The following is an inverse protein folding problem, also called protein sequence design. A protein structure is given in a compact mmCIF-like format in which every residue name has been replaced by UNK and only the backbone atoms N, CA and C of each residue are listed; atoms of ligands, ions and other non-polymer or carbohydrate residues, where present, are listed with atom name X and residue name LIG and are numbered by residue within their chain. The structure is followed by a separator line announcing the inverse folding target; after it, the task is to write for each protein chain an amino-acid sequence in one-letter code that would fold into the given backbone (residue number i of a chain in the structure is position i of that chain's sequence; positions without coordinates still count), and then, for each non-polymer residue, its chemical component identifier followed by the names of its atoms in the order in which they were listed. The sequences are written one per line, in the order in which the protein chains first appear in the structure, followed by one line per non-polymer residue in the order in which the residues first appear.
data_IF_564111781155
#
_entry.id   IF_564111781155
#
_cell.length_a   1.000
_cell.length_b   1.000
_cell.length_c   1.000
_cell.angle_alpha   90.00
_cell.angle_beta   90.00
_cell.angle_gamma   90.00
#
_symmetry.space_group_name_H-M   'P 1'
#
loop_
_entity.id
_entity.type
_entity.pdbx_description
1 polymer ?
#
# COMPACT_ATOMS: atom_id res chain seq x y z
N UNK A 1 -8.37 0.98 -12.30
CA UNK A 1 -7.43 2.11 -11.53
C UNK A 1 -8.41 2.65 -10.46
N UNK A 2 -7.45 3.19 -9.75
CA UNK A 2 -8.12 3.81 -8.44
C UNK A 2 -8.42 5.25 -8.89
N UNK A 3 -9.45 5.81 -8.51
CA UNK A 3 -10.34 7.29 -9.18
C UNK A 3 -9.29 7.74 -8.24
N UNK A 4 -9.01 7.09 -7.33
CA UNK A 4 -8.45 8.54 -6.09
C UNK A 4 -6.94 8.31 -5.22
N UNK A 5 -6.03 8.44 -5.99
CA UNK A 5 -4.70 9.16 -4.73
C UNK A 5 -5.08 9.68 -4.01
N UNK A 6 -4.59 9.03 -2.25
CA UNK A 6 -4.85 9.95 -0.94
C UNK A 6 -3.02 10.37 -1.17
N UNK A 7 -2.79 11.69 -1.26
CA UNK A 7 -1.47 12.25 -0.83
C UNK A 7 -0.53 11.30 0.54
N UNK A 8 -1.51 11.69 1.62
CA UNK A 8 -1.15 11.27 2.59
C UNK A 8 -0.15 10.03 3.13
N UNK A 9 0.97 9.82 3.87
CA UNK A 9 1.48 8.51 4.02
C UNK A 9 0.53 7.89 4.95
N UNK A 10 0.85 6.26 4.64
CA UNK A 10 0.02 5.84 6.07
C UNK A 10 0.97 6.24 7.62
N UNK A 11 1.57 6.67 7.71
CA UNK A 11 2.12 7.17 9.06
C UNK A 11 1.85 8.69 9.21
N UNK A 12 1.62 9.45 8.29
CA UNK A 12 0.84 10.42 8.38
C UNK A 12 -0.90 10.61 8.78
N UNK A 13 -1.43 9.43 9.28
CA UNK A 13 -3.01 9.11 9.31
C UNK A 13 -2.78 8.89 11.15
N UNK A 14 -3.51 9.55 11.57
CA UNK A 14 -4.30 9.33 12.76
C UNK A 14 -4.40 7.71 13.17
N UNK A 15 -4.09 7.56 14.34
CA UNK A 15 -3.53 5.93 14.72
C UNK A 15 -4.87 5.67 15.53
N UNK A 16 -5.48 4.05 15.13
CA UNK A 16 -7.00 3.73 15.46
C UNK A 16 -6.58 2.74 16.84
N UNK A 17 -7.86 2.28 17.25
CA UNK A 17 -7.62 1.09 17.92
C UNK A 17 -7.11 -0.08 17.18
N UNK A 18 -6.80 -0.37 15.94
CA UNK A 18 -6.87 -1.09 15.10
C UNK A 18 -5.41 -1.04 14.47
N UNK A 19 -3.85 -1.78 14.29
CA UNK A 19 -3.30 -1.39 14.10
C UNK A 19 -2.71 -1.29 12.54
N UNK A 20 -3.45 -1.84 12.13
CA UNK A 20 -3.97 -2.55 10.17
C UNK A 20 -5.42 -1.39 9.69
N UNK A 21 -6.06 -0.30 11.08
CA UNK A 21 -6.40 0.45 10.59
C UNK A 21 -6.30 1.82 11.05
N UNK A 22 -6.06 3.12 10.02
CA UNK A 22 -6.11 3.97 10.50
C UNK A 22 -6.92 5.30 9.81
N UNK A 23 -7.38 6.19 10.38
CA UNK A 23 -8.06 7.84 10.26
C UNK A 23 -7.69 8.37 9.30
N UNK A 24 -7.71 9.03 8.31
CA UNK A 24 -7.71 10.11 7.30
C UNK A 24 -8.86 11.35 7.43
N UNK A 25 -8.27 12.21 8.02
CA UNK A 25 -8.68 13.68 8.60
C UNK A 25 -8.96 14.45 7.36
N UNK A 26 -8.14 14.80 6.26
CA UNK A 26 -8.77 15.60 5.20
C UNK A 26 -9.57 14.19 4.19
N UNK A 27 -9.52 13.06 4.13
CA UNK A 27 -10.53 12.61 2.97
C UNK A 27 -11.76 11.93 4.32
N UNK A 28 -11.48 12.25 5.35
CA UNK A 28 -12.43 11.77 6.27
C UNK A 28 -13.26 10.82 6.62
N UNK A 29 -12.40 9.56 6.09
CA UNK A 29 -12.22 8.23 5.74
C UNK A 29 -11.31 7.47 6.46
N UNK A 30 -11.96 5.85 6.58
CA UNK A 30 -10.91 5.28 7.59
C UNK A 30 -10.21 4.43 6.30
N UNK A 31 -9.29 4.50 6.59
CA UNK A 31 -7.90 3.67 5.41
C UNK A 31 -8.00 2.25 6.28
N UNK A 32 -7.52 1.46 5.51
CA UNK A 32 -7.73 -0.01 6.19
C UNK A 32 -6.30 -0.11 4.56
N UNK A 33 -5.15 -1.25 6.30
CA UNK A 33 -4.04 -1.61 5.55
C UNK A 33 -4.29 -3.07 5.06
N UNK A 34 -3.38 -3.35 3.78
CA UNK A 34 -3.57 -4.63 2.75
C UNK A 34 -2.44 -4.87 2.78
N UNK A 35 -2.50 -5.73 3.59
CA UNK A 35 -1.08 -6.81 3.41
C UNK A 35 -0.98 -7.36 1.82
N UNK A 36 -1.78 -8.25 1.65
CA UNK A 36 -1.99 -8.94 0.15
C UNK A 36 -3.05 -7.88 -0.75
N UNK A 37 -2.39 -8.87 -1.86
CA UNK A 37 -3.45 -8.31 -3.00
C UNK A 37 -4.75 -8.64 -2.78
N UNK A 38 -5.08 -9.43 -2.09
CA UNK A 38 -6.72 -10.41 -2.13
C UNK A 38 -7.58 -9.29 -1.37
N UNK A 39 -6.75 -8.55 -0.47
CA UNK A 39 -7.45 -7.79 0.56
C UNK A 39 -7.64 -6.23 0.06
N UNK A 40 -6.86 -6.22 -0.47
CA UNK A 40 -7.00 -4.75 -2.12
C UNK A 40 -7.79 -5.29 -2.65
N UNK A 41 -8.28 -6.45 -3.52
CA UNK A 41 -9.56 -6.77 -4.30
C UNK A 41 -10.54 -6.71 -3.67
N UNK A 42 -10.78 -7.23 -2.18
CA UNK A 42 -12.04 -7.41 -1.85
C UNK A 42 -12.06 -5.77 -1.05
N UNK A 43 -11.20 -5.62 -1.29
CA UNK A 43 -11.49 -3.48 -0.44
C UNK A 43 -12.09 -3.09 -1.47
N UNK A 44 -11.71 -2.99 -2.87
CA UNK A 44 -12.07 -2.16 -4.16
C UNK A 44 -13.74 -2.76 -4.33
N UNK A 45 -13.74 -4.15 -4.39
CA UNK A 45 -15.40 -4.17 -4.25
C UNK A 45 -15.75 -3.69 -3.30
N UNK A 46 -15.39 -3.12 -2.26
CA UNK A 46 -16.19 -2.66 -1.33
C UNK A 46 -16.19 -0.94 -1.03
N UNK A 47 -15.57 -0.77 -2.29
CA UNK A 47 -15.05 1.07 -2.42
C UNK A 47 -14.66 1.37 -1.37
N UNK A 48 -13.80 0.94 -0.26
CA UNK A 48 -12.86 0.93 0.64
C UNK A 48 -11.65 1.73 0.61
N UNK A 49 -11.09 3.02 1.49
CA UNK A 49 -9.89 3.18 1.34
C UNK A 49 -8.81 2.65 2.21
N UNK A 50 -8.00 2.12 1.35
CA UNK A 50 -6.67 1.58 2.01
C UNK A 50 -5.31 1.96 1.48
N UNK A 51 -4.35 1.43 2.31
CA UNK A 51 -3.25 1.83 2.05
C UNK A 51 -2.52 0.00 1.63
N UNK A 52 -1.63 0.20 1.17
CA UNK A 52 -0.77 -0.91 0.51
C UNK A 52 0.32 -0.53 0.54
N UNK A 53 1.57 -1.17 0.81
CA UNK A 53 2.92 -1.80 0.33
C UNK A 53 3.06 -1.79 -1.20
N UNK A 54 4.13 -0.88 -1.71
CA UNK A 54 4.45 -1.00 -2.56
C UNK A 54 5.96 -1.48 -2.29
N UNK A 55 6.21 -2.71 -2.71
CA UNK A 55 7.76 -3.59 -2.76
C UNK A 55 8.09 -3.12 -3.51
N UNK A 56 9.46 -2.46 -4.32
CA UNK A 56 9.61 -2.11 -5.24
C UNK A 56 10.40 -3.62 -6.13
N UNK A 57 9.93 -4.21 -6.92
CA UNK A 57 10.50 -5.97 -7.71
C UNK A 57 12.24 -5.10 -7.75
N UNK A 58 13.02 -5.94 -7.12
CA UNK A 58 14.42 -5.94 -7.18
C UNK A 58 14.72 -6.32 -8.64
N UNK A 59 15.48 -5.40 -9.79
CA UNK A 59 15.76 -5.32 -10.63
C UNK A 59 16.00 -7.21 -11.34
N UNK A 60 15.51 -7.48 -12.09
CA UNK A 60 15.61 -8.55 -12.66
C UNK A 60 17.20 -8.53 -13.57
N UNK A 61 18.23 -8.15 -12.40
CA UNK A 61 19.68 -8.58 -13.06
C UNK A 61 19.92 -9.29 -13.06
N UNK A 62 19.83 -10.69 -14.12
CA UNK A 62 20.59 -11.61 -14.92
C UNK A 62 22.10 -11.12 -14.82
N UNK A 63 22.87 -10.45 -14.57
CA UNK A 63 24.25 -10.48 -15.35
C UNK A 63 25.56 -9.99 -13.99
N UNK A 64 25.52 -10.98 -13.06
CA UNK A 64 26.64 -10.84 -12.40
C UNK A 64 27.95 -11.56 -13.26
N UNK A 65 28.58 -10.98 -14.65
CA UNK A 65 29.33 -11.30 -15.76
C UNK A 65 30.27 -11.68 -14.60
N UNK A 66 30.38 -12.88 -14.45
CA UNK A 66 32.00 -13.46 -13.48
C UNK A 66 33.10 -12.65 -14.74
N UNK A 67 33.57 -11.87 -14.15
CA UNK A 67 35.06 -11.61 -14.16
C UNK A 67 35.98 -12.81 -14.19
N UNK A 68 35.76 -13.52 -15.16
CA UNK A 68 37.17 -14.58 -15.14
C UNK A 68 38.44 -13.83 -15.46
N UNK A 69 39.72 -14.25 -14.50
CA UNK A 69 40.76 -13.43 -15.13
C UNK A 69 41.27 -13.70 -16.12
#
# INVERSE_FOLDING_TARGET
MLKFHCPLKWDSLELTNDDDVRYCGECSRTVHYCHTTSDLHNARSEDKCVAVTIVPELPDNEEYDEMGF
#
